data_IF_964264891947
#
_entry.id   IF_964264891947
#
_cell.length_a   1.000
_cell.length_b   1.000
_cell.length_c   1.000
_cell.angle_alpha   90.00
_cell.angle_beta   90.00
_cell.angle_gamma   90.00
#
_symmetry.space_group_name_H-M   'P 1'
#
loop_
_entity.id
_entity.type
_entity.pdbx_description
1 polymer ?
#
# COMPACT_ATOMS: atom_id res chain seq x y z
N UNK A 1 -0.52 34.00 -22.15
CA UNK A 1 0.68 33.02 -21.28
C UNK A 1 -0.80 32.02 -20.89
N UNK A 2 -0.62 30.76 -21.19
CA UNK A 2 -1.69 29.84 -20.23
C UNK A 2 -1.05 29.15 -18.82
N UNK A 3 -1.69 29.58 -17.81
CA UNK A 3 -0.98 28.40 -16.86
C UNK A 3 -0.77 27.17 -16.89
N UNK A 4 -0.28 26.32 -16.55
CA UNK A 4 0.43 25.36 -16.08
C UNK A 4 -1.15 24.44 -15.33
N UNK A 5 -1.67 23.46 -15.80
CA UNK A 5 -2.85 23.12 -15.12
C UNK A 5 -1.55 21.33 -14.62
N UNK A 6 -0.65 21.53 -13.97
CA UNK A 6 0.05 20.64 -13.69
C UNK A 6 -0.32 20.19 -12.18
N UNK A 7 -0.80 20.86 -11.43
CA UNK A 7 -0.42 20.56 -9.97
C UNK A 7 -1.00 20.34 -8.88
N UNK A 8 -2.31 19.40 -9.23
CA UNK A 8 -3.31 18.57 -9.15
C UNK A 8 -2.70 17.10 -8.18
N UNK A 9 -1.79 16.58 -8.29
CA UNK A 9 -1.78 15.04 -8.08
C UNK A 9 -0.50 14.80 -7.57
N UNK A 10 0.03 15.68 -6.33
CA UNK A 10 0.97 15.43 -5.63
C UNK A 10 0.96 15.88 -4.23
N UNK A 11 -0.24 15.56 -3.66
CA UNK A 11 -0.59 15.34 -2.00
C UNK A 11 -0.40 14.03 -1.61
N UNK A 12 0.39 13.66 -1.51
CA UNK A 12 1.00 11.88 -0.97
C UNK A 12 0.77 12.60 0.85
N UNK A 13 -0.61 12.27 1.08
CA UNK A 13 -0.66 12.64 2.76
C UNK A 13 -0.48 11.37 3.48
N UNK A 14 1.02 11.20 3.98
CA UNK A 14 1.29 9.80 4.41
C UNK A 14 0.59 10.44 6.03
N UNK A 15 0.54 9.14 6.76
CA UNK A 15 0.49 9.29 8.47
C UNK A 15 0.75 10.39 8.80
N UNK A 16 0.56 11.02 10.00
CA UNK A 16 1.01 11.93 10.22
C UNK A 16 2.30 11.47 11.30
N UNK A 17 3.32 11.15 11.35
CA UNK A 17 4.67 10.90 11.93
C UNK A 17 4.80 12.20 13.13
N UNK A 18 4.93 11.58 14.27
CA UNK A 18 5.23 12.74 15.52
C UNK A 18 6.70 13.15 15.26
N UNK A 19 6.97 14.27 15.50
CA UNK A 19 8.28 15.17 15.75
C UNK A 19 9.05 14.09 16.81
N UNK A 20 10.46 13.91 16.67
CA UNK A 20 10.93 13.86 17.88
C UNK A 20 12.16 15.15 18.38
N UNK A 21 12.68 15.12 18.97
CA UNK A 21 13.65 16.31 19.05
C UNK A 21 14.79 15.78 18.59
N UNK A 22 15.43 16.09 17.77
CA UNK A 22 16.41 15.90 17.04
C UNK A 22 18.05 15.89 17.72
N UNK A 23 18.36 14.72 17.74
CA UNK A 23 20.05 14.36 17.58
C UNK A 23 20.86 14.94 16.67
N UNK A 24 21.66 15.29 17.03
CA UNK A 24 22.10 16.11 16.20
C UNK A 24 22.97 15.37 14.49
N UNK A 25 22.47 14.12 14.28
CA UNK A 25 22.96 13.11 12.77
C UNK A 25 21.94 12.97 12.82
N UNK A 26 21.18 13.16 11.85
CA UNK A 26 19.68 12.60 10.98
C UNK A 26 19.87 11.34 10.48
N UNK A 27 20.96 10.77 9.78
CA UNK A 27 21.75 9.96 9.13
C UNK A 27 21.55 8.71 10.30
N UNK A 28 22.00 8.94 11.57
CA UNK A 28 22.08 8.29 12.44
C UNK A 28 20.32 7.53 13.22
N UNK A 29 19.87 8.64 12.90
CA UNK A 29 18.52 9.00 13.97
C UNK A 29 17.64 7.49 12.71
N UNK A 30 18.35 7.72 11.57
CA UNK A 30 16.95 7.19 10.42
C UNK A 30 17.69 5.87 10.48
N UNK A 31 18.79 5.32 10.26
CA UNK A 31 19.25 3.91 10.50
C UNK A 31 18.85 3.30 11.58
N UNK A 32 18.84 4.12 12.71
CA UNK A 32 18.08 3.30 14.37
C UNK A 32 16.41 3.47 14.30
N UNK A 33 15.84 4.09 13.47
CA UNK A 33 14.46 4.03 13.24
C UNK A 33 14.56 2.79 12.54
N UNK A 34 15.15 2.66 11.66
CA UNK A 34 14.60 1.22 10.36
C UNK A 34 15.26 0.16 11.29
N UNK A 35 16.17 0.12 12.23
CA UNK A 35 16.28 -1.07 13.07
C UNK A 35 14.89 -1.56 13.99
N UNK A 36 14.43 -0.19 14.40
CA UNK A 36 12.98 -0.13 15.79
C UNK A 36 12.53 -0.66 14.55
N UNK A 37 11.72 -0.25 13.10
CA UNK A 37 11.01 -0.74 12.52
C UNK A 37 11.03 -1.98 11.97
N UNK A 38 11.95 -2.78 11.48
CA UNK A 38 12.07 -3.84 11.47
C UNK A 38 11.87 -4.50 12.65
N UNK A 39 12.62 -4.28 13.71
CA UNK A 39 12.10 -5.56 14.39
C UNK A 39 10.61 -5.44 14.94
N UNK A 40 9.84 -4.52 14.91
CA UNK A 40 7.99 -3.92 15.01
C UNK A 40 7.80 -4.91 13.94
N UNK A 41 8.09 -4.73 13.02
CA UNK A 41 7.20 -5.59 11.97
C UNK A 41 7.59 -6.68 12.32
N UNK A 42 8.40 -7.50 12.16
CA UNK A 42 8.57 -9.05 12.79
C UNK A 42 7.98 -8.93 13.91
N UNK A 43 7.85 -8.58 14.93
CA UNK A 43 7.19 -8.66 16.10
C UNK A 43 5.55 -8.69 15.89
N UNK A 44 5.27 -7.69 15.08
CA UNK A 44 3.68 -7.78 14.84
C UNK A 44 3.57 -8.85 13.87
N UNK A 45 3.93 -9.31 12.55
CA UNK A 45 4.10 -10.66 12.20
C UNK A 45 3.58 -12.06 13.02
N UNK A 46 4.70 -11.93 13.71
CA UNK A 46 4.42 -13.41 14.84
C UNK A 46 3.50 -13.19 16.06
N UNK A 47 3.47 -12.00 16.59
CA UNK A 47 2.32 -11.88 17.60
C UNK A 47 1.17 -11.17 17.83
N UNK A 48 1.30 -10.39 16.72
CA UNK A 48 -0.18 -9.30 16.50
C UNK A 48 1.11 -7.87 17.35
N UNK A 49 0.03 -6.30 16.90
CA UNK A 49 0.40 -5.44 17.42
C UNK A 49 -0.26 -5.10 18.72
N UNK A 50 -1.29 -6.14 19.03
CA UNK A 50 -1.73 -5.64 20.37
C UNK A 50 -0.93 -6.47 22.09
N UNK A 51 -0.20 -7.43 21.22
CA UNK A 51 0.62 -8.33 22.21
C UNK A 51 2.04 -8.09 21.84
N UNK A 52 2.58 -6.71 21.50
CA UNK A 52 3.91 -6.51 21.53
C UNK A 52 4.07 -5.17 22.07
N UNK A 53 5.37 -5.65 22.72
CA UNK A 53 5.49 -4.01 23.86
C UNK A 53 7.12 -3.41 23.15
N UNK A 54 7.24 -2.04 23.79
CA UNK A 54 7.95 -1.49 23.06
C UNK A 54 9.17 -2.23 23.73
N UNK A 55 9.07 -2.72 25.01
CA UNK A 55 10.36 -3.62 25.74
C UNK A 55 10.59 -4.50 24.41
N UNK A 56 9.60 -5.80 24.11
CA UNK A 56 9.59 -6.49 22.78
C UNK A 56 10.78 -5.75 21.88
N UNK A 57 10.42 -4.98 21.73
CA UNK A 57 10.95 -4.40 20.04
C UNK A 57 12.37 -3.27 20.31
N UNK A 58 12.53 -2.91 21.74
CA UNK A 58 13.97 -2.60 22.30
C UNK A 58 14.77 -3.97 22.15
N UNK A 59 14.54 -4.51 22.91
CA UNK A 59 15.01 -6.34 22.96
C UNK A 59 15.39 -7.08 21.93
N UNK A 60 14.56 -6.64 20.44
CA UNK A 60 14.49 -7.87 19.13
C UNK A 60 15.59 -6.31 18.56
N UNK A 61 15.31 -5.26 18.60
CA UNK A 61 16.15 -4.21 18.14
C UNK A 61 17.93 -3.93 18.68
N UNK A 62 17.78 -4.30 19.63
CA UNK A 62 19.11 -3.92 20.21
C UNK A 62 19.18 -2.51 20.70
N UNK A 63 18.02 -1.56 20.33
CA UNK A 63 18.37 -0.29 21.32
C UNK A 63 17.92 -0.27 22.53
N UNK A 64 18.37 0.73 23.29
CA UNK A 64 18.45 0.86 24.98
C UNK A 64 17.07 1.49 24.76
N UNK A 65 15.87 1.21 26.58
CA UNK A 65 14.46 1.49 26.52
C UNK A 65 14.20 2.71 26.79
N UNK A 66 15.52 3.31 26.95
CA UNK A 66 15.60 4.70 27.83
C UNK A 66 15.51 5.31 26.66
N UNK A 67 16.41 4.88 25.45
CA UNK A 67 17.16 5.77 24.06
C UNK A 67 15.72 5.40 23.16
N UNK A 68 14.90 4.65 23.22
CA UNK A 68 13.97 4.47 22.32
C UNK A 68 13.16 6.14 21.57
N UNK A 69 12.29 6.45 23.21
CA UNK A 69 12.15 7.94 22.59
C UNK A 69 12.69 8.80 22.01
N UNK A 70 14.05 8.88 22.07
CA UNK A 70 14.55 10.08 20.69
C UNK A 70 14.43 9.74 19.34
N UNK A 71 13.62 8.19 19.31
CA UNK A 71 13.54 8.16 17.78
C UNK A 71 12.23 7.74 17.74
N UNK A 72 10.92 7.50 18.25
CA UNK A 72 9.71 7.31 18.40
C UNK A 72 9.21 7.95 19.43
N UNK A 73 7.60 8.24 19.33
CA UNK A 73 6.41 8.76 20.07
C UNK A 73 6.42 7.90 21.43
N UNK A 74 5.80 6.61 20.46
CA UNK A 74 5.17 5.16 21.06
C UNK A 74 4.78 4.04 20.25
N UNK A 75 4.66 3.30 20.50
CA UNK A 75 4.33 2.11 19.63
C UNK A 75 2.98 2.31 18.73
N UNK A 76 2.43 3.44 18.93
CA UNK A 76 1.43 3.87 17.86
C UNK A 76 1.76 4.61 16.46
N UNK A 77 3.23 5.16 17.07
CA UNK A 77 4.01 6.23 16.28
C UNK A 77 4.81 4.94 15.29
N UNK A 78 5.07 3.74 16.00
CA UNK A 78 5.91 3.08 15.26
C UNK A 78 4.83 2.24 14.29
N UNK A 79 3.73 2.03 14.42
CA UNK A 79 2.76 1.42 13.84
C UNK A 79 2.67 2.75 12.48
N UNK A 80 2.41 3.95 12.63
CA UNK A 80 1.99 5.31 11.33
C UNK A 80 3.58 4.87 10.67
N UNK A 81 4.70 4.73 11.25
CA UNK A 81 6.07 4.97 10.73
C UNK A 81 6.26 3.71 9.27
N UNK A 82 6.15 2.51 9.95
CA UNK A 82 5.93 1.05 8.98
C UNK A 82 4.66 1.17 7.99
N UNK A 83 3.54 1.51 8.45
CA UNK A 83 2.64 1.85 7.21
C UNK A 83 2.71 2.89 6.38
N UNK A 84 3.56 3.89 6.48
CA UNK A 84 4.08 4.99 5.65
C UNK A 84 5.04 4.07 5.09
N UNK A 85 6.00 3.39 5.39
CA UNK A 85 6.75 2.90 4.50
C UNK A 85 6.04 1.70 3.44
N UNK A 86 5.15 1.06 3.95
CA UNK A 86 4.40 0.31 3.10
C UNK A 86 3.74 0.29 1.92
N UNK A 87 2.83 1.69 2.54
CA UNK A 87 2.10 1.80 1.79
C UNK A 87 1.93 3.32 0.72
N UNK A 88 2.82 4.19 1.45
CA UNK A 88 3.23 5.46 0.85
C UNK A 88 4.83 5.81 0.17
N UNK A 89 5.91 4.80 0.66
CA UNK A 89 7.13 5.37 0.20
C UNK A 89 7.56 3.85 -0.70
N UNK A 90 6.84 2.45 -0.93
CA UNK A 90 7.75 1.65 -1.97
C UNK A 90 6.96 2.15 -3.16
N UNK A 91 7.91 1.79 -4.24
CA UNK A 91 7.32 2.17 -5.67
C UNK A 91 7.43 0.83 -6.45
N UNK A 92 7.46 0.42 -7.86
CA UNK A 92 6.02 1.42 -8.21
C UNK A 92 4.33 0.90 -7.85
N UNK A 93 3.81 2.30 -7.67
CA UNK A 93 2.52 2.37 -7.28
C UNK A 93 1.88 1.77 -8.32
N UNK A 94 0.38 1.71 -8.39
CA UNK A 94 -0.15 1.58 -9.33
C UNK A 94 -0.09 3.00 -10.55
N UNK A 95 -0.56 3.99 -10.09
CA UNK A 95 -0.83 5.29 -10.49
C UNK A 95 0.57 5.48 -11.45
N UNK A 96 1.91 5.35 -10.87
CA UNK A 96 3.07 6.07 -11.75
C UNK A 96 2.90 4.07 -12.65
N UNK A 97 2.70 3.11 -12.43
CA UNK A 97 2.73 2.24 -13.67
C UNK A 97 1.54 2.89 -14.66
N UNK A 98 0.31 3.09 -14.44
CA UNK A 98 -0.11 3.75 -15.25
C UNK A 98 0.07 5.12 -16.05
N UNK A 99 0.40 5.45 -15.64
CA UNK A 99 0.93 7.09 -16.34
C UNK A 99 2.27 6.74 -17.15
N UNK A 100 3.27 5.88 -16.64
CA UNK A 100 4.62 5.76 -17.03
C UNK A 100 4.75 4.53 -18.18
N UNK A 101 3.72 3.65 -18.21
CA UNK A 101 3.32 3.21 -19.36
C UNK A 101 2.48 2.78 -20.14
N UNK A 102 2.42 3.93 -21.01
CA UNK A 102 1.35 4.39 -21.45
C UNK A 102 1.33 3.67 -22.75
N UNK A 103 2.53 3.13 -23.61
CA UNK A 103 1.98 1.98 -24.06
C UNK A 103 2.10 0.18 -23.86
N UNK A 104 2.27 0.13 -22.69
CA UNK A 104 1.31 -1.04 -22.08
C UNK A 104 0.18 -1.42 -22.27
N UNK A 105 -0.29 -2.37 -22.69
CA UNK A 105 -1.74 -2.59 -21.85
C UNK A 105 -1.79 -2.67 -20.38
N UNK A 106 -3.27 -2.81 -20.10
CA UNK A 106 -3.66 -2.91 -18.97
C UNK A 106 -3.68 -4.74 -18.00
N UNK A 107 -3.11 -5.47 -18.79
CA UNK A 107 -2.61 -6.65 -18.40
C UNK A 107 -1.56 -6.96 -17.90
N UNK A 108 -0.67 -6.39 -19.09
CA UNK A 108 1.25 -5.98 -18.68
C UNK A 108 1.23 -5.21 -16.89
N UNK A 109 0.41 -4.02 -16.77
CA UNK A 109 0.28 -3.28 -16.11
C UNK A 109 -0.09 -4.18 -14.89
N UNK A 110 -1.15 -4.89 -14.81
CA UNK A 110 -1.76 -4.93 -13.49
C UNK A 110 -0.52 -6.89 -13.11
N UNK A 111 -0.72 -7.05 -14.36
CA UNK A 111 0.68 -8.35 -13.81
C UNK A 111 1.80 -8.00 -13.23
N UNK A 112 2.34 -6.69 -13.61
CA UNK A 112 3.63 -5.96 -12.80
C UNK A 112 3.06 -5.85 -11.46
N UNK A 113 1.96 -4.86 -11.46
CA UNK A 113 1.57 -4.59 -10.18
C UNK A 113 1.13 -5.87 -9.34
N UNK A 114 0.55 -7.35 -9.48
CA UNK A 114 0.57 -7.75 -8.26
C UNK A 114 1.45 -8.77 -8.04
N UNK A 115 2.90 -9.06 -9.53
CA UNK A 115 3.83 -10.03 -9.15
C UNK A 115 4.46 -8.58 -7.54
N UNK A 116 4.71 -7.46 -8.37
CA UNK A 116 5.62 -7.24 -7.09
C UNK A 116 5.26 -7.15 -5.71
N UNK A 117 3.47 -6.70 -5.67
CA UNK A 117 2.90 -7.12 -4.49
C UNK A 117 2.91 -8.63 -4.12
N UNK A 118 3.17 -9.33 -4.56
CA UNK A 118 3.14 -10.76 -3.63
C UNK A 118 5.05 -11.12 -3.87
N UNK A 119 5.96 -10.92 -4.49
CA UNK A 119 7.28 -11.10 -3.96
C UNK A 119 7.63 -10.31 -3.61
N UNK A 120 7.86 -8.75 -3.69
CA UNK A 120 8.36 -7.70 -2.93
C UNK A 120 7.91 -6.98 -1.67
N UNK A 121 6.27 -7.04 -1.60
CA UNK A 121 5.46 -6.75 -0.57
C UNK A 121 4.75 -7.46 0.01
N UNK A 122 4.79 -8.98 0.08
CA UNK A 122 3.94 -9.88 0.58
C UNK A 122 3.33 -9.50 2.17
N UNK A 123 5.08 -9.25 3.12
CA UNK A 123 4.66 -9.08 4.48
C UNK A 123 4.13 -8.13 4.66
N UNK A 124 4.55 -6.62 3.97
CA UNK A 124 4.35 -5.35 4.20
C UNK A 124 2.51 -5.38 4.17
N UNK A 125 1.57 -5.76 2.81
CA UNK A 125 0.62 -6.28 2.56
C UNK A 125 -0.23 -6.63 3.79
N UNK A 126 0.26 -8.31 4.31
CA UNK A 126 -0.29 -8.71 5.35
C UNK A 126 -0.41 -8.05 6.67
N UNK A 127 0.66 -7.26 6.99
CA UNK A 127 0.80 -6.37 8.05
C UNK A 127 -0.28 -5.13 7.81
N UNK A 128 -0.19 -4.68 6.78
CA UNK A 128 -0.83 -3.11 6.78
C UNK A 128 -2.74 -4.11 6.81
N UNK A 129 -3.16 -4.87 6.15
CA UNK A 129 -4.53 -4.96 6.55
C UNK A 129 -4.99 -5.77 8.04
N UNK A 130 -3.87 -6.63 8.66
CA UNK A 130 -3.90 -6.79 10.51
C UNK A 130 -3.93 -5.68 11.24
N UNK A 131 -3.06 -4.57 10.44
CA UNK A 131 -3.36 -3.59 11.59
C UNK A 131 -4.33 -2.63 11.34
N UNK A 132 -5.15 -2.17 10.65
CA UNK A 132 -6.13 -1.42 10.39
C UNK A 132 -7.04 -1.33 11.39
N UNK A 133 -7.83 -2.55 12.14
CA UNK A 133 -8.21 -2.45 13.62
C UNK A 133 -7.57 -1.42 14.92
N UNK A 134 -6.46 -1.49 14.73
CA UNK A 134 -5.29 -0.87 16.14
C UNK A 134 -5.42 0.61 15.38
N UNK A 135 -5.44 1.30 14.08
CA UNK A 135 -5.78 2.43 13.92
C UNK A 135 -6.29 3.84 14.72
N UNK A 136 -6.15 4.23 15.09
CA UNK A 136 -7.44 5.50 15.38
C UNK A 136 -8.16 5.91 14.47
N UNK A 137 -8.94 6.74 14.46
CA UNK A 137 -9.99 7.30 13.36
C UNK A 137 -9.87 8.49 12.50
N UNK A 138 -8.40 9.32 12.84
CA UNK A 138 -7.71 9.97 12.04
C UNK A 138 -6.92 9.47 10.71
N UNK A 139 -6.30 8.26 11.58
CA UNK A 139 -5.10 7.35 10.97
C UNK A 139 -6.49 6.70 9.59
N UNK A 140 -6.99 5.96 10.43
CA UNK A 140 -8.34 5.38 9.06
C UNK A 140 -8.53 6.21 7.93
N UNK A 141 -8.85 7.65 8.16
CA UNK A 141 -9.84 8.82 7.68
C UNK A 141 -8.39 9.11 6.24
N UNK A 142 -7.04 9.39 7.16
CA UNK A 142 -5.72 9.44 6.30
C UNK A 142 -5.61 8.11 4.92
N UNK A 143 -5.75 6.99 5.79
CA UNK A 143 -6.19 5.64 5.04
C UNK A 143 -7.26 5.62 3.99
N UNK A 144 -8.08 6.16 4.26
CA UNK A 144 -9.39 5.77 3.26
C UNK A 144 -9.33 6.99 2.18
N UNK A 145 -9.00 8.19 2.61
CA UNK A 145 -8.89 8.95 1.44
C UNK A 145 -7.55 8.67 0.33
N UNK A 146 -6.29 7.92 0.93
CA UNK A 146 -5.70 7.28 0.37
C UNK A 146 -5.75 6.35 -0.79
N UNK A 147 -6.48 5.60 -0.21
CA UNK A 147 -7.16 4.33 -1.04
C UNK A 147 -8.43 5.13 -2.18
N UNK A 148 -9.12 6.08 -1.50
CA UNK A 148 -9.79 6.85 -2.70
C UNK A 148 -8.89 7.63 -3.63
N UNK A 149 -8.04 7.72 -3.43
CA UNK A 149 -7.21 8.23 -4.35
C UNK A 149 -6.92 7.17 -5.93
N UNK A 150 -6.38 6.39 -4.84
CA UNK A 150 -5.78 5.03 -6.01
C UNK A 150 -7.55 4.64 -6.58
N UNK A 151 -8.51 4.85 -6.05
CA UNK A 151 -9.87 3.96 -6.97
C UNK A 151 -10.03 4.96 -8.10
N UNK A 152 -9.94 6.43 -7.35
CA UNK A 152 -9.92 7.57 -8.73
C UNK A 152 -9.08 7.68 -9.75
N UNK A 153 -7.85 7.42 -9.75
CA UNK A 153 -6.86 7.41 -10.44
C UNK A 153 -7.33 6.08 -11.80
N UNK A 154 -7.60 4.89 -11.27
CA UNK A 154 -7.80 3.60 -11.97
C UNK A 154 -9.23 3.97 -12.73
N UNK A 155 -9.89 4.80 -11.77
CA UNK A 155 -11.62 4.54 -12.37
C UNK A 155 -11.33 5.73 -13.53
N UNK A 156 -10.60 7.36 -13.50
CA UNK A 156 -10.29 7.61 -14.76
C UNK A 156 -9.21 7.00 -15.80
N UNK A 157 -8.80 5.99 -15.78
CA UNK A 157 -7.77 5.61 -16.47
C UNK A 157 -9.22 4.44 -17.54
N UNK A 158 -10.01 3.56 -16.51
CA UNK A 158 -11.07 3.13 -17.51
C UNK A 158 -12.33 3.35 -17.90
N UNK A 159 -12.45 4.70 -17.00
CA UNK A 159 -13.28 5.55 -18.37
C UNK A 159 -13.11 6.22 -19.46
N UNK A 160 -11.79 6.58 -19.53
CA UNK A 160 -10.62 6.95 -20.92
C UNK A 160 -10.94 6.09 -21.70
N UNK A 161 -10.17 4.55 -21.33
CA UNK A 161 -10.08 3.89 -22.02
C UNK A 161 -10.88 3.03 -22.91
N UNK A 162 -12.45 3.20 -21.98
CA UNK A 162 -13.90 2.65 -22.55
C UNK A 162 -14.45 3.56 -22.75
N UNK A 163 -14.10 4.88 -22.85
CA UNK A 163 -15.21 6.02 -23.42
C UNK A 163 -16.69 6.11 -22.49
N UNK A 164 -16.55 5.44 -21.52
CA UNK A 164 -17.59 5.13 -20.39
C UNK A 164 -18.20 6.65 -19.50
N UNK A 165 -19.19 6.64 -19.47
CA UNK A 165 -20.26 7.73 -18.64
C UNK A 165 -19.40 8.18 -17.25
N UNK A 166 -19.57 8.73 -16.93
CA UNK A 166 -18.83 9.86 -15.91
C UNK A 166 -19.82 9.11 -14.34
N UNK A 167 -21.18 9.23 -14.84
CA UNK A 167 -21.77 8.73 -13.81
C UNK A 167 -21.69 6.96 -13.70
N UNK A 168 -21.53 5.97 -13.99
CA UNK A 168 -21.40 4.56 -14.03
C UNK A 168 -20.79 4.13 -12.97
N UNK A 169 -20.97 4.10 -11.89
CA UNK A 169 -20.65 3.90 -10.60
C UNK A 169 -20.28 2.37 -10.83
N UNK A 170 -20.46 1.49 -11.49
CA UNK A 170 -19.76 -0.33 -11.80
C UNK A 170 -18.14 0.25 -11.91
N UNK A 171 -17.57 1.45 -12.29
CA UNK A 171 -16.12 1.82 -12.78
C UNK A 171 -15.55 1.88 -11.07
N UNK A 172 -16.09 2.25 -9.98
CA UNK A 172 -15.64 2.53 -9.43
C UNK A 172 -15.15 1.47 -8.38
N UNK A 173 -16.77 0.49 -8.38
CA UNK A 173 -16.32 -0.93 -7.99
C UNK A 173 -15.24 -2.23 -8.36
N UNK A 174 -15.29 -1.66 -9.74
CA UNK A 174 -14.23 -2.38 -10.19
C UNK A 174 -13.20 -2.31 -10.16
N UNK A 175 -12.52 -1.35 -10.20
CA UNK A 175 -11.50 -0.14 -9.64
C UNK A 175 -10.98 -0.73 -8.33
N UNK A 176 -11.96 -0.53 -7.11
CA UNK A 176 -11.65 -1.15 -5.75
C UNK A 176 -11.09 -2.53 -5.80
N UNK A 177 -12.13 -3.44 -6.79
CA UNK A 177 -11.67 -5.13 -6.34
C UNK A 177 -10.36 -5.23 -7.35
N UNK A 178 -10.11 -4.07 -8.45
CA UNK A 178 -8.59 -4.73 -9.23
C UNK A 178 -7.40 -4.49 -8.09
N UNK A 179 -7.61 -3.01 -7.17
CA UNK A 179 -6.65 -3.06 -6.49
C UNK A 179 -6.62 -3.97 -5.13
N UNK A 180 -7.68 -4.02 -4.55
CA UNK A 180 -7.81 -5.15 -3.94
C UNK A 180 -7.39 -6.96 -4.08
N UNK A 181 -7.56 -7.19 -5.35
CA UNK A 181 -7.11 -8.55 -6.23
C UNK A 181 -5.41 -8.13 -5.62
N UNK A 182 -5.24 -6.83 -6.00
CA UNK A 182 -3.30 -7.27 -5.31
C UNK A 182 -2.82 -7.73 -4.17
N UNK A 183 -4.30 -8.15 -3.05
CA UNK A 183 -3.80 -8.69 -1.97
C UNK A 183 -4.11 -10.21 -1.71
N UNK A 184 -4.61 -10.70 -3.16
CA UNK A 184 -4.50 -12.35 -3.29
C UNK A 184 -3.68 -12.87 -3.27
N UNK A 185 -2.60 -12.93 -3.94
CA UNK A 185 -1.73 -13.37 -3.76
C UNK A 185 -0.82 -13.53 -2.45
N UNK A 186 -0.45 -12.12 -2.08
CA UNK A 186 0.33 -12.33 -0.56
C UNK A 186 -0.53 -12.86 0.68
N UNK A 187 -1.99 -13.02 0.32
CA UNK A 187 -3.20 -13.34 2.17
C UNK A 187 -3.14 -15.21 1.25
N UNK A 188 -3.01 -15.31 0.49
CA UNK A 188 -3.43 -16.80 -0.11
C UNK A 188 -2.35 -17.20 -0.43
N UNK A 189 -1.08 -17.38 0.04
CA UNK A 189 0.48 -17.68 -0.66
C UNK A 189 0.53 -19.43 0.37
N UNK A 190 0.00 -18.79 1.50
CA UNK A 190 0.10 -20.09 2.65
C UNK A 190 -0.94 -21.64 1.69
N UNK A 191 -1.83 -21.16 0.73
CA UNK A 191 -2.75 -22.17 0.59
C UNK A 191 -2.21 -22.24 -0.79
N UNK A 192 -1.22 -21.46 -1.55
CA UNK A 192 -0.99 -21.50 -2.84
C UNK A 192 0.05 -22.38 -2.90
N UNK A 193 0.61 -22.75 -2.38
CA UNK A 193 2.21 -22.98 -2.30
C UNK A 193 2.70 -24.18 -3.58
N UNK A 194 1.65 -24.82 -3.54
CA UNK A 194 1.76 -26.37 -4.36
C UNK A 194 1.37 -25.74 -5.97
N UNK A 195 1.43 -24.79 -6.42
CA UNK A 195 0.81 -23.75 -7.56
C UNK A 195 1.86 -22.49 -8.31
N UNK A 196 1.90 -23.03 -9.49
CA UNK A 196 2.98 -22.47 -10.69
C UNK A 196 2.14 -20.80 -9.82
N UNK A 197 3.24 -19.82 -9.42
CA UNK A 197 2.92 -18.51 -9.33
C UNK A 197 2.20 -17.51 -10.34
N UNK A 198 2.81 -17.78 -11.41
CA UNK A 198 2.37 -17.28 -12.89
C UNK A 198 1.11 -17.57 -12.76
N UNK A 199 1.09 -18.81 -13.18
CA UNK A 199 -0.74 -19.57 -13.50
C UNK A 199 -1.49 -18.70 -12.39
N UNK A 200 -1.11 -18.78 -11.16
CA UNK A 200 -1.76 -18.15 -10.04
C UNK A 200 -2.46 -16.59 -10.75
N UNK A 201 -1.00 -16.31 -11.05
CA UNK A 201 -1.20 -14.28 -11.89
C UNK A 201 -1.94 -14.34 -13.02
N UNK A 202 -2.00 -15.00 -13.53
CA UNK A 202 -2.29 -14.82 -14.94
C UNK A 202 -3.61 -15.27 -14.88
N UNK A 203 -4.17 -16.45 -13.89
CA UNK A 203 -5.31 -16.43 -13.79
C UNK A 203 -6.28 -14.89 -13.37
N UNK A 204 -6.09 -14.83 -12.12
CA UNK A 204 -6.02 -13.31 -11.41
C UNK A 204 -6.63 -12.21 -12.24
N UNK A 205 -5.46 -12.08 -12.77
CA UNK A 205 -5.35 -10.67 -13.60
C UNK A 205 -6.63 -11.08 -15.11
N UNK A 206 -6.81 -12.71 -15.63
CA UNK A 206 -7.56 -12.32 -16.19
C UNK A 206 -8.79 -12.52 -16.01
N UNK A 207 -9.73 -13.11 -14.87
CA UNK A 207 -10.71 -12.54 -14.12
C UNK A 207 -10.95 -11.41 -14.30
N UNK A 208 -10.17 -10.43 -13.56
CA UNK A 208 -10.02 -8.98 -13.40
C UNK A 208 -10.65 -8.66 -14.74
N UNK A 209 -9.86 -8.87 -15.38
CA UNK A 209 -9.65 -8.17 -17.42
C UNK A 209 -11.26 -8.53 -17.60
N UNK A 210 -11.91 -9.77 -17.81
CA UNK A 210 -13.25 -9.99 -17.62
C UNK A 210 -14.37 -9.23 -16.95
N UNK A 211 -14.11 -8.57 -15.75
CA UNK A 211 -15.54 -7.92 -15.35
C UNK A 211 -14.86 -6.62 -15.89
N UNK A 212 -13.54 -6.17 -16.45
CA UNK A 212 -13.43 -4.81 -17.09
C UNK A 212 -14.22 -4.97 -18.31
N UNK A 213 -13.79 -5.91 -19.40
CA UNK A 213 -14.66 -5.94 -20.78
C UNK A 213 -15.48 -5.87 -20.54
N UNK A 214 -16.90 -6.41 -19.55
CA UNK A 214 -18.07 -6.10 -19.19
C UNK A 214 -18.75 -4.80 -19.19
N UNK A 215 -17.46 -3.85 -18.31
CA UNK A 215 -18.14 -1.77 -18.64
C UNK A 215 -18.02 -2.00 -20.25
N UNK A 216 -17.26 -2.39 -20.52
CA UNK A 216 -17.13 -2.06 -22.30
C UNK A 216 -18.30 -2.14 -23.02
N UNK A 217 -19.03 -3.45 -22.64
CA UNK A 217 -20.11 -4.02 -23.80
C UNK A 217 -20.96 -3.70 -23.63
N UNK A 218 -21.47 -2.97 -21.87
CA UNK A 218 -22.70 -2.82 -21.37
C UNK A 218 -23.28 -1.26 -22.14
N UNK A 219 -22.25 -0.70 -22.98
CA UNK A 219 -22.35 0.38 -24.11
C UNK A 219 -24.09 0.88 -24.62
N UNK A 220 -24.69 -0.44 -24.50
CA UNK A 220 -25.94 -0.25 -25.66
C UNK A 220 -27.15 0.25 -25.06
#
# INVERSE_FOLDING_TARGET
MPHSKSDHLTSISNLLEAEVDVIQNKILVEERRDQLLDAAQDLFMEKGFASTTIRDICKKSGINQASIYDYVLNKQDILRRLLNRIWFRISPRLEDLLVNNAKKNLREILKTYYMTGWEEKRIGTILAYRSVPHLNEEDKKQLRDHERNMINALSLYLRKQGKLKKMDQRVEIIANFIIFANSFGPMRDWLHRDLDRELVLDTVVDGVLAMVDQLYVTKK
#
